data_IF_137415569327
#
_entry.id   IF_137415569327
#
_cell.length_a   1.000
_cell.length_b   1.000
_cell.length_c   1.000
_cell.angle_alpha   90.00
_cell.angle_beta   90.00
_cell.angle_gamma   90.00
#
_symmetry.space_group_name_H-M   'P 1'
#
loop_
_entity.id
_entity.type
_entity.pdbx_description
1 polymer ?
#
# COMPACT_ATOMS: atom_id res chain seq x y z
N UNK A 1 -3.68 -7.04 7.46
CA UNK A 1 -2.49 -6.70 7.97
C UNK A 1 -1.44 -5.74 7.16
N UNK A 2 -1.19 -5.97 5.83
CA UNK A 2 -0.46 -5.34 5.23
C UNK A 2 -0.37 -3.51 4.94
N UNK A 3 -2.04 -3.20 5.14
CA UNK A 3 -2.38 -1.95 5.14
C UNK A 3 -1.74 -0.94 6.63
N UNK A 4 -2.02 -1.48 7.51
CA UNK A 4 -1.26 -0.99 9.10
C UNK A 4 0.29 -1.19 8.70
N UNK A 5 0.64 -2.18 8.21
CA UNK A 5 2.04 -2.36 7.67
C UNK A 5 2.92 -1.03 7.46
N UNK A 6 2.20 -0.91 6.26
CA UNK A 6 2.27 0.26 5.34
C UNK A 6 2.28 1.38 6.23
N UNK A 7 1.18 1.67 6.68
CA UNK A 7 1.00 2.82 7.28
C UNK A 7 2.43 3.51 8.62
N UNK A 8 2.41 2.03 9.18
CA UNK A 8 3.55 2.08 10.35
C UNK A 8 4.82 2.19 9.94
N UNK A 9 5.63 1.33 8.70
CA UNK A 9 6.24 1.86 8.10
C UNK A 9 6.69 3.42 7.19
N UNK A 10 5.66 3.64 6.61
CA UNK A 10 5.63 5.07 6.65
C UNK A 10 5.92 5.98 7.72
N UNK A 11 5.34 5.94 9.26
CA UNK A 11 5.53 6.86 9.81
C UNK A 11 7.01 6.69 10.80
N UNK A 12 7.17 5.22 10.63
CA UNK A 12 8.50 5.29 11.09
C UNK A 12 9.33 5.50 10.06
N UNK A 13 9.40 5.79 8.99
CA UNK A 13 10.34 6.49 8.11
C UNK A 13 10.06 7.97 8.03
N UNK A 14 8.82 8.93 8.54
CA UNK A 14 8.73 10.10 8.47
C UNK A 14 9.63 10.42 9.72
N UNK A 15 9.31 9.80 11.03
CA UNK A 15 9.94 9.97 12.19
C UNK A 15 11.68 9.78 11.91
N UNK A 16 12.14 9.00 11.54
CA UNK A 16 13.79 9.02 10.67
C UNK A 16 14.33 10.32 10.72
N UNK A 17 13.29 10.98 9.90
CA UNK A 17 13.93 12.14 9.07
C UNK A 17 13.12 13.27 9.77
N UNK A 18 12.93 13.23 11.35
CA UNK A 18 12.68 13.81 12.40
C UNK A 18 11.16 15.07 11.85
N UNK A 19 10.40 14.38 11.07
CA UNK A 19 9.10 14.89 10.23
C UNK A 19 7.95 14.14 11.19
N UNK A 20 7.27 14.89 11.60
CA UNK A 20 6.12 14.21 12.90
C UNK A 20 4.83 15.00 12.09
N UNK A 21 3.92 14.43 11.46
CA UNK A 21 2.28 14.45 11.04
C UNK A 21 1.77 14.64 11.97
N UNK A 22 0.80 15.80 12.31
CA UNK A 22 0.03 15.87 13.21
C UNK A 22 -1.24 15.74 12.87
N UNK A 23 -2.00 15.43 13.43
CA UNK A 23 -3.44 15.02 13.48
C UNK A 23 -4.47 15.73 13.42
N UNK A 24 -5.25 16.61 12.79
CA UNK A 24 -5.71 17.77 12.71
C UNK A 24 -7.16 17.19 12.60
N UNK A 25 -8.49 17.44 13.56
CA UNK A 25 -9.84 17.57 13.41
C UNK A 25 -9.92 18.73 11.68
N UNK A 26 -10.65 17.62 10.90
CA UNK A 26 -11.56 18.24 9.99
C UNK A 26 -13.03 18.21 9.70
N UNK A 27 -13.60 18.77 9.21
CA UNK A 27 -15.03 18.88 9.05
C UNK A 27 -15.00 19.00 7.40
N UNK A 28 -15.89 18.00 7.12
CA UNK A 28 -16.05 17.26 5.50
C UNK A 28 -16.86 18.53 4.97
N UNK A 29 -17.69 19.76 5.69
CA UNK A 29 -18.80 20.66 5.09
C UNK A 29 -17.83 22.03 5.41
N UNK A 30 -16.75 22.13 6.01
CA UNK A 30 -15.67 23.58 5.99
C UNK A 30 -15.27 23.07 4.71
N UNK A 31 -14.80 21.83 3.85
CA UNK A 31 -13.62 21.86 3.11
C UNK A 31 -12.49 21.31 3.57
N UNK A 32 -12.63 21.14 4.69
CA UNK A 32 -10.77 21.28 5.56
C UNK A 32 -10.05 20.47 4.72
N UNK A 33 -8.57 21.09 4.56
CA UNK A 33 -7.48 19.74 3.92
C UNK A 33 -7.16 19.40 5.06
N UNK A 34 -5.95 18.36 5.51
CA UNK A 34 -5.51 18.03 6.10
C UNK A 34 -3.83 18.36 5.68
N UNK A 35 -3.13 19.63 6.45
CA UNK A 35 -2.23 20.16 5.73
C UNK A 35 -0.77 19.21 5.69
N UNK A 36 -0.61 18.30 6.73
CA UNK A 36 0.27 16.93 6.59
C UNK A 36 -0.18 16.05 5.47
N UNK A 37 -0.75 16.00 5.17
CA UNK A 37 -1.73 15.00 4.28
C UNK A 37 -0.69 14.46 3.05
N UNK A 38 -0.45 15.55 2.34
CA UNK A 38 0.65 15.63 1.33
C UNK A 38 2.39 14.79 1.76
N UNK A 39 2.52 15.02 2.96
CA UNK A 39 3.89 14.63 3.17
C UNK A 39 3.36 13.20 3.70
N UNK A 40 2.39 12.61 4.27
CA UNK A 40 2.15 11.26 4.97
C UNK A 40 1.74 10.63 3.34
N UNK A 41 0.99 11.11 2.69
CA UNK A 41 1.09 10.28 1.56
C UNK A 41 1.99 9.93 0.89
N UNK A 42 3.52 11.40 0.92
CA UNK A 42 4.70 11.04 0.06
C UNK A 42 5.28 10.15 0.97
N UNK A 43 4.91 9.71 2.11
CA UNK A 43 5.73 8.81 2.72
C UNK A 43 5.27 7.34 2.59
N UNK A 44 3.75 6.95 1.99
CA UNK A 44 3.14 6.24 2.12
C UNK A 44 3.52 5.27 0.56
N UNK A 45 3.70 6.04 -0.49
CA UNK A 45 3.51 5.82 -1.33
C UNK A 45 5.33 5.19 -1.77
N UNK A 46 6.23 6.06 -1.07
CA UNK A 46 7.70 5.25 -1.29
C UNK A 46 8.39 4.21 0.15
N UNK A 47 6.54 3.20 0.56
CA UNK A 47 7.06 2.00 1.60
C UNK A 47 7.31 1.17 0.61
N UNK A 48 8.36 0.22 0.81
CA UNK A 48 8.76 -1.10 0.46
C UNK A 48 9.33 -1.83 1.25
N UNK A 49 7.81 -3.07 1.78
CA UNK A 49 7.98 -4.11 2.82
C UNK A 49 8.33 -5.07 1.94
N UNK A 50 9.17 -5.89 2.34
CA UNK A 50 9.48 -7.70 1.41
C UNK A 50 8.49 -8.59 2.24
N UNK A 51 8.03 -8.54 3.79
CA UNK A 51 8.06 -9.12 4.23
C UNK A 51 6.54 -8.71 4.26
N UNK A 52 5.52 -8.37 3.65
CA UNK A 52 3.48 -8.18 3.30
C UNK A 52 3.41 -9.74 3.55
N UNK A 53 2.06 -9.90 3.95
CA UNK A 53 1.51 -11.23 4.09
C UNK A 53 0.81 -11.65 2.72
N UNK A 54 0.79 -10.45 1.65
CA UNK A 54 0.29 -10.61 0.49
C UNK A 54 1.34 -10.59 -0.82
N UNK A 55 2.34 -10.52 0.21
CA UNK A 55 3.70 -10.60 -1.08
C UNK A 55 4.44 -9.17 -0.98
N UNK A 56 5.85 -8.53 -1.58
CA UNK A 56 6.23 -7.64 -1.62
C UNK A 56 5.35 -6.36 -1.61
N UNK A 57 5.65 -5.40 -0.85
CA UNK A 57 4.49 -4.32 -0.87
C UNK A 57 5.29 -3.28 -1.35
N UNK A 58 4.51 -2.75 -2.05
CA UNK A 58 5.26 -0.98 -2.84
C UNK A 58 4.12 -0.86 -4.26
N UNK A 59 4.66 0.29 -4.51
CA UNK A 59 2.93 1.27 -5.23
C UNK A 59 4.18 2.08 -6.22
N UNK A 60 2.99 1.72 -7.31
CA UNK A 60 3.17 2.84 -8.24
C UNK A 60 3.19 3.58 -8.13
N UNK A 61 3.48 4.89 -9.07
CA UNK A 61 3.65 6.50 -9.35
C UNK A 61 1.96 7.01 -8.73
N UNK A 62 1.21 6.04 -9.26
CA UNK A 62 -0.35 6.41 -9.39
C UNK A 62 -0.92 5.69 -8.02
N UNK A 63 -0.16 5.45 -6.65
CA UNK A 63 -0.68 4.66 -6.04
C UNK A 63 -1.45 3.30 -5.58
N UNK A 64 -1.40 2.80 -7.14
CA UNK A 64 -1.53 1.11 -7.21
C UNK A 64 -0.41 -0.32 -6.73
N UNK A 65 -0.79 -1.22 -6.32
CA UNK A 65 0.30 -2.23 -6.21
C UNK A 65 0.61 -2.28 -6.94
N UNK A 66 2.29 -2.20 -7.23
CA UNK A 66 2.94 -2.65 -8.30
C UNK A 66 3.22 -3.94 -8.60
N UNK A 67 3.24 -5.18 -7.84
CA UNK A 67 3.37 -6.09 -7.61
C UNK A 67 2.06 -6.86 -7.22
N UNK A 68 0.98 -7.71 -8.01
CA UNK A 68 0.35 -8.26 -8.18
C UNK A 68 0.15 -9.82 -8.04
N UNK A 69 0.08 -10.46 -7.20
CA UNK A 69 -0.45 -12.39 -7.07
C UNK A 69 -1.55 -12.64 -7.10
N UNK A 70 -2.04 -13.09 -8.43
CA UNK A 70 -3.34 -13.46 -8.41
C UNK A 70 -3.50 -15.15 -9.06
N UNK A 71 -4.17 -16.18 -8.20
CA UNK A 71 -4.52 -17.46 -8.52
C UNK A 71 -5.63 -17.34 -9.38
N UNK A 72 -5.24 -17.87 -10.10
CA UNK A 72 -6.52 -18.52 -11.32
C UNK A 72 -7.38 -19.95 -10.70
N UNK A 73 -8.55 -19.80 -10.23
CA UNK A 73 -9.11 -20.74 -9.40
C UNK A 73 -9.99 -21.41 -10.13
N UNK A 74 -10.33 -22.64 -10.51
CA UNK A 74 -11.16 -23.08 -11.25
C UNK A 74 -12.09 -24.40 -10.65
N UNK A 75 -12.89 -25.02 -11.20
CA UNK A 75 -13.66 -25.91 -10.50
C UNK A 75 -13.62 -27.27 -11.21
N UNK A 76 -12.86 -28.45 -10.63
CA UNK A 76 -12.55 -29.82 -11.20
C UNK A 76 -13.51 -30.65 -9.88
N UNK A 77 -14.48 -31.68 -10.56
CA UNK A 77 -15.09 -32.76 -10.07
C UNK A 77 -15.62 -32.16 -9.03
N UNK A 78 -16.08 -30.75 -8.88
CA UNK A 78 -17.03 -29.98 -7.60
C UNK A 78 -15.92 -29.91 -6.90
N UNK A 79 -14.71 -29.20 -6.52
CA UNK A 79 -13.92 -28.96 -5.34
C UNK A 79 -13.23 -27.58 -6.86
N UNK A 80 -13.28 -26.48 -5.51
CA UNK A 80 -12.34 -25.32 -6.06
C UNK A 80 -10.77 -25.49 -5.82
N UNK A 81 -9.89 -25.63 -6.92
CA UNK A 81 -8.45 -26.09 -7.13
C UNK A 81 -8.04 -24.99 -7.76
N UNK A 82 -6.63 -24.24 -7.54
CA UNK A 82 -5.96 -23.25 -8.78
C UNK A 82 -4.88 -24.03 -9.65
N UNK A 83 -5.94 -23.47 -10.55
CA UNK A 83 -5.44 -23.76 -12.01
C UNK A 83 -4.43 -23.02 -12.45
N UNK A 84 -4.01 -21.48 -12.07
CA UNK A 84 -3.38 -21.02 -12.60
C UNK A 84 -2.64 -20.20 -11.81
N UNK A 85 -1.31 -19.62 -12.20
CA UNK A 85 -0.92 -18.30 -11.31
C UNK A 85 -0.26 -17.70 -12.14
N UNK A 86 -0.93 -15.86 -12.15
CA UNK A 86 -0.12 -14.55 -12.74
C UNK A 86 0.15 -13.95 -11.72
N UNK A 87 1.72 -13.65 -12.32
CA UNK A 87 2.26 -12.35 -11.64
C UNK A 87 2.57 -11.46 -12.49
N UNK A 88 1.60 -10.50 -11.64
CA UNK A 88 1.79 -9.00 -12.69
C UNK A 88 2.59 -8.13 -11.52
N UNK A 89 4.10 -7.57 -12.71
CA UNK A 89 4.40 -6.65 -12.36
C UNK A 89 4.47 -5.28 -12.85
N UNK A 90 4.56 -4.46 -12.30
CA UNK A 90 4.56 -3.11 -12.93
C UNK A 90 5.85 -2.88 -12.27
N UNK A 91 6.50 -2.14 -13.24
CA UNK A 91 7.41 -1.36 -12.94
C UNK A 91 7.55 -0.43 -12.07
N UNK A 92 8.11 0.06 -10.83
CA UNK A 92 8.18 1.44 -9.83
C UNK A 92 8.94 2.21 -10.03
N UNK A 93 8.43 2.69 -11.18
CA UNK A 93 9.26 4.04 -11.63
C UNK A 93 10.35 4.64 -10.07
N UNK A 94 11.64 4.66 -9.66
CA UNK A 94 12.07 5.28 -9.13
C UNK A 94 12.29 6.64 -8.81
#
# INVERSE_FOLDING_TARGET
MDAVDAIGAALLKLKSQELSPVATPMLCDAHDTWFDGEMMNGAIRNVSLDSGSTGKLMFTANGQRSDLFIDGMGRINGEIVKVSALVKRTDAIL
#
